data_IF_705853993633
#
_entry.id   IF_705853993633
#
_cell.length_a   1.000
_cell.length_b   1.000
_cell.length_c   1.000
_cell.angle_alpha   90.00
_cell.angle_beta   90.00
_cell.angle_gamma   90.00
#
_symmetry.space_group_name_H-M   'P 1'
#
loop_
_entity.id
_entity.type
_entity.pdbx_description
1 polymer ?
#
# COMPACT_ATOMS: atom_id res chain seq x y z
N UNK A 1 -8.93 -1.93 -8.67
CA UNK A 1 -9.49 -3.53 -9.59
C UNK A 1 -9.95 -2.29 -11.14
N UNK A 2 -10.49 -1.62 -11.31
CA UNK A 2 -10.33 -0.60 -12.36
C UNK A 2 -9.25 -0.77 -12.92
N UNK A 3 -7.82 -0.28 -12.63
CA UNK A 3 -6.86 -0.13 -13.16
C UNK A 3 -5.98 -1.30 -13.89
N UNK A 4 -6.03 -2.89 -13.59
CA UNK A 4 -6.33 -3.69 -14.02
C UNK A 4 -6.85 -4.18 -15.20
N UNK A 5 -8.10 -3.32 -15.62
CA UNK A 5 -8.78 -3.64 -17.13
C UNK A 5 -8.33 -2.33 -18.08
N UNK A 6 -6.99 -1.39 -17.59
CA UNK A 6 -6.47 -0.85 -18.78
C UNK A 6 -5.01 -1.03 -18.96
N UNK A 7 -4.37 -2.23 -17.96
CA UNK A 7 -2.86 -2.16 -18.37
C UNK A 7 -3.18 -3.81 -17.73
N UNK A 8 -2.21 -4.63 -18.75
CA UNK A 8 -1.96 -6.04 -18.29
C UNK A 8 -0.82 -6.22 -17.30
N UNK A 9 -0.47 -6.65 -16.38
CA UNK A 9 0.63 -6.93 -15.70
C UNK A 9 0.77 -7.93 -15.47
N UNK A 10 2.35 -8.36 -15.74
CA UNK A 10 2.59 -10.02 -15.83
C UNK A 10 3.41 -10.83 -14.55
N UNK A 11 2.37 -11.54 -13.96
CA UNK A 11 2.78 -11.89 -12.44
C UNK A 11 3.72 -13.20 -12.80
N UNK A 12 4.76 -13.81 -12.15
CA UNK A 12 4.99 -14.73 -12.15
C UNK A 12 4.28 -16.46 -11.20
N UNK A 13 3.76 -17.20 -12.22
CA UNK A 13 3.09 -18.15 -11.41
C UNK A 13 3.59 -19.02 -10.51
N UNK A 14 4.98 -18.93 -10.73
CA UNK A 14 5.57 -20.03 -9.44
C UNK A 14 6.04 -18.90 -8.39
N UNK A 15 5.44 -17.19 -8.07
CA UNK A 15 5.39 -16.58 -7.04
C UNK A 15 3.88 -16.49 -6.00
N UNK A 16 3.00 -16.61 -7.32
CA UNK A 16 1.66 -17.39 -6.85
C UNK A 16 1.74 -18.30 -6.65
N UNK A 17 1.91 -19.51 -6.91
CA UNK A 17 2.04 -21.06 -6.50
C UNK A 17 2.58 -21.02 -4.96
N UNK A 18 3.58 -19.96 -4.91
CA UNK A 18 4.46 -20.48 -3.54
C UNK A 18 3.61 -19.24 -2.39
N UNK A 19 3.10 -18.60 -2.99
CA UNK A 19 1.83 -18.04 -2.32
C UNK A 19 0.73 -18.67 -1.57
N UNK A 20 0.01 -18.92 -2.54
CA UNK A 20 -0.97 -19.85 -2.34
C UNK A 20 -0.75 -21.23 -1.34
N UNK A 21 0.43 -21.44 -1.66
CA UNK A 21 0.60 -23.04 -0.86
C UNK A 21 0.78 -22.65 0.62
N UNK A 22 1.57 -21.53 0.86
CA UNK A 22 2.02 -20.92 2.51
C UNK A 22 0.59 -20.30 3.12
N UNK A 23 -0.25 -19.97 1.97
CA UNK A 23 -1.92 -19.56 2.57
C UNK A 23 -2.33 -20.67 3.71
N UNK A 24 -2.75 -21.56 2.02
CA UNK A 24 -3.41 -23.04 2.50
C UNK A 24 -3.01 -23.84 3.87
N UNK A 25 -1.59 -23.59 3.42
CA UNK A 25 -0.60 -24.39 4.69
C UNK A 25 -1.08 -24.11 6.21
N UNK A 26 -1.29 -22.44 6.17
CA UNK A 26 -1.76 -21.74 7.62
C UNK A 26 -3.06 -22.04 7.81
N UNK A 27 -3.56 -22.49 7.04
CA UNK A 27 -5.35 -23.05 7.43
C UNK A 27 -5.07 -24.43 7.17
N UNK A 28 -4.41 -25.22 6.92
CA UNK A 28 -4.39 -26.82 6.91
C UNK A 28 -5.28 -27.15 5.71
N UNK A 29 -5.53 -26.36 4.66
CA UNK A 29 -6.18 -27.15 3.54
C UNK A 29 -5.70 -26.84 2.09
N UNK A 30 -4.36 -27.21 2.18
CA UNK A 30 -3.52 -27.66 0.86
C UNK A 30 -3.69 -28.66 0.36
N UNK A 31 -5.26 -29.22 0.52
CA UNK A 31 -6.28 -30.47 -0.67
C UNK A 31 -7.29 -29.63 -0.97
N UNK A 32 -7.92 -28.58 -1.11
CA UNK A 32 -8.75 -27.82 -0.85
C UNK A 32 -8.59 -27.27 -2.67
N UNK A 33 -9.48 -27.53 -3.26
CA UNK A 33 -8.91 -27.38 -4.48
C UNK A 33 -9.56 -26.66 -4.87
N UNK A 34 -10.92 -26.11 -4.46
CA UNK A 34 -11.73 -24.95 -4.62
C UNK A 34 -10.95 -24.10 -4.29
N UNK A 35 -10.82 -23.93 -2.91
CA UNK A 35 -10.36 -22.86 -2.14
C UNK A 35 -8.97 -22.57 -2.70
N UNK A 36 -8.04 -23.56 -2.93
CA UNK A 36 -7.29 -22.86 -4.05
C UNK A 36 -7.02 -21.77 -5.43
N UNK A 37 -8.25 -22.82 -5.84
CA UNK A 37 -8.76 -21.79 -6.87
C UNK A 37 -8.88 -20.13 -6.83
N UNK A 38 -10.39 -20.31 -5.79
CA UNK A 38 -10.13 -18.91 -4.91
C UNK A 38 -9.22 -18.03 -4.93
N UNK A 39 -8.32 -18.45 -3.87
CA UNK A 39 -6.87 -17.86 -2.82
C UNK A 39 -6.15 -17.50 -4.45
N UNK A 40 -5.96 -17.79 -5.65
CA UNK A 40 -5.01 -18.11 -6.51
C UNK A 40 -5.81 -16.96 -7.09
N UNK A 41 -6.32 -16.72 -7.65
CA UNK A 41 -6.91 -15.32 -8.50
C UNK A 41 -7.20 -14.45 -7.32
N UNK A 42 -7.15 -14.43 -5.46
CA UNK A 42 -7.02 -13.74 -5.00
C UNK A 42 -5.62 -13.15 -5.02
N UNK A 43 -4.54 -13.60 -4.86
CA UNK A 43 -3.38 -13.60 -5.02
C UNK A 43 -2.54 -13.28 -6.34
N UNK A 44 -2.85 -13.59 -6.82
CA UNK A 44 -3.10 -13.13 -8.61
C UNK A 44 -3.26 -11.67 -9.18
N UNK A 45 -4.76 -11.11 -8.95
CA UNK A 45 -5.14 -10.00 -8.69
C UNK A 45 -4.26 -9.08 -7.98
N UNK A 46 -3.74 -9.31 -6.31
CA UNK A 46 -3.11 -8.53 -5.52
C UNK A 46 -2.06 -8.45 -5.93
N UNK A 47 -0.94 -8.98 -6.15
CA UNK A 47 0.39 -8.79 -6.98
C UNK A 47 0.30 -8.07 -7.94
N UNK A 48 -0.73 -8.02 -9.10
CA UNK A 48 -1.23 -7.51 -10.06
C UNK A 48 -1.18 -6.01 -9.63
N UNK A 49 -2.18 -5.58 -8.87
CA UNK A 49 -1.77 -4.36 -8.33
C UNK A 49 -0.90 -3.44 -7.41
N UNK A 50 -0.34 -4.66 -6.60
CA UNK A 50 0.91 -4.00 -5.89
C UNK A 50 2.22 -3.64 -7.26
N UNK A 51 2.56 -4.66 -7.85
CA UNK A 51 3.52 -4.32 -9.15
C UNK A 51 2.84 -2.83 -9.94
N UNK A 52 1.64 -2.53 -9.85
CA UNK A 52 1.44 -1.66 -10.57
C UNK A 52 1.43 -0.66 -9.77
N UNK A 53 1.22 -0.34 -8.70
CA UNK A 53 1.64 0.82 -8.14
C UNK A 53 2.97 1.03 -7.40
N UNK A 54 3.60 0.13 -7.65
CA UNK A 54 5.31 -0.05 -7.18
C UNK A 54 5.42 0.84 -8.69
N UNK A 55 5.69 -0.15 -9.72
CA UNK A 55 5.86 0.60 -10.86
C UNK A 55 5.22 1.87 -10.69
N UNK A 56 4.38 2.67 -10.47
CA UNK A 56 3.73 4.04 -10.40
C UNK A 56 4.25 4.86 -9.62
N UNK A 57 4.74 4.55 -8.14
CA UNK A 57 6.31 4.69 -7.30
C UNK A 57 6.92 5.16 -8.05
N UNK A 58 7.84 4.36 -8.62
CA UNK A 58 9.02 4.35 -9.36
C UNK A 58 9.06 5.53 -10.68
N UNK A 59 8.24 5.48 -11.60
CA UNK A 59 7.62 6.44 -12.62
C UNK A 59 7.46 7.74 -11.73
N UNK A 60 6.87 7.67 -11.13
CA UNK A 60 6.75 9.35 -10.00
C UNK A 60 7.95 9.59 -8.91
N UNK A 61 8.73 8.91 -9.05
CA UNK A 61 9.78 9.32 -8.02
C UNK A 61 9.11 9.59 -6.66
N UNK A 62 8.44 8.81 -6.33
CA UNK A 62 7.37 9.10 -5.06
C UNK A 62 8.73 8.83 -3.69
N UNK A 63 8.18 9.71 -3.03
CA UNK A 63 9.39 9.11 -1.69
C UNK A 63 8.29 9.22 -0.16
N UNK A 64 8.80 8.43 0.50
CA UNK A 64 8.44 8.51 1.79
C UNK A 64 9.32 9.39 2.88
N UNK A 65 8.23 10.48 3.14
CA UNK A 65 9.34 11.24 4.36
C UNK A 65 9.04 10.47 5.82
N UNK A 66 10.07 10.84 6.77
CA UNK A 66 10.39 9.90 7.98
C UNK A 66 9.23 10.28 9.34
N UNK A 67 9.14 11.30 8.58
CA UNK A 67 7.67 11.59 9.85
C UNK A 67 6.14 11.05 9.42
N UNK A 68 5.57 10.83 7.92
CA UNK A 68 5.06 10.60 7.57
C UNK A 68 4.78 8.43 7.66
N UNK A 69 5.98 7.89 7.24
CA UNK A 69 6.04 6.85 7.87
C UNK A 69 6.15 6.28 9.47
N UNK A 70 6.19 7.55 10.36
CA UNK A 70 6.94 7.71 11.76
C UNK A 70 4.62 7.53 11.98
N UNK A 71 3.95 8.41 11.61
CA UNK A 71 2.57 8.52 11.93
C UNK A 71 1.39 7.54 11.27
N UNK A 72 2.48 6.76 9.94
CA UNK A 72 1.74 5.43 9.80
C UNK A 72 2.05 4.46 10.29
N UNK A 73 3.47 4.12 11.05
CA UNK A 73 3.65 3.51 12.21
C UNK A 73 2.87 3.65 13.20
N UNK A 74 2.50 4.09 13.77
CA UNK A 74 1.66 4.70 14.89
C UNK A 74 0.27 4.70 15.21
N UNK A 75 -0.19 4.81 13.52
CA UNK A 75 -1.79 3.88 13.74
C UNK A 75 -1.58 2.46 13.07
N UNK A 76 -0.95 2.46 12.61
CA UNK A 76 -0.92 0.77 12.06
C UNK A 76 -0.87 -0.05 13.49
N UNK A 77 0.37 0.34 14.65
CA UNK A 77 0.00 -0.40 16.12
C UNK A 77 -0.80 -0.25 15.98
N UNK A 78 -2.67 0.22 16.27
CA UNK A 78 -3.48 0.25 16.90
C UNK A 78 -4.18 -1.49 16.24
N UNK A 79 -3.86 -1.92 15.27
CA UNK A 79 -4.70 -2.96 14.38
C UNK A 79 -3.86 -3.78 14.75
N UNK A 80 -2.32 -4.51 15.79
CA UNK A 80 -1.71 -4.72 16.11
C UNK A 80 -1.53 -4.96 17.55
N UNK A 81 -2.72 -3.99 18.29
CA UNK A 81 -2.84 -4.08 19.82
C UNK A 81 -1.69 -3.97 20.82
N UNK A 82 -0.70 -2.61 19.93
CA UNK A 82 0.78 -2.63 20.50
C UNK A 82 0.98 -1.30 20.43
N UNK A 83 1.75 -0.98 21.65
CA UNK A 83 2.12 0.57 22.22
C UNK A 83 2.78 1.00 20.78
N UNK A 84 2.29 2.01 20.50
CA UNK A 84 3.18 2.81 19.04
C UNK A 84 4.63 2.68 19.32
N UNK A 85 5.47 3.76 20.38
CA UNK A 85 6.65 3.22 20.17
C UNK A 85 7.31 1.71 20.68
N UNK A 86 6.37 0.90 20.82
CA UNK A 86 6.91 -0.73 21.00
C UNK A 86 6.97 -0.88 19.45
N UNK A 87 5.79 -1.13 19.41
CA UNK A 87 5.84 -1.39 17.82
C UNK A 87 6.63 -0.81 16.57
N UNK A 88 7.29 -0.06 16.19
CA UNK A 88 7.75 0.90 15.57
C UNK A 88 9.22 0.42 15.97
N UNK A 89 10.03 -0.04 17.65
CA UNK A 89 10.97 -0.47 17.70
C UNK A 89 11.21 -1.65 17.14
N UNK A 90 9.91 -2.65 17.53
CA UNK A 90 9.80 -4.02 16.68
C UNK A 90 10.24 -4.22 15.43
N UNK A 91 9.35 -3.03 14.99
CA UNK A 91 9.63 -3.20 13.14
C UNK A 91 11.01 -2.76 12.63
N UNK A 92 11.92 -1.87 13.29
CA UNK A 92 12.83 -1.38 13.64
C UNK A 92 13.82 -2.88 13.33
N UNK A 93 13.72 -3.32 14.62
CA UNK A 93 14.66 -4.45 15.35
C UNK A 93 14.66 -5.28 13.97
N UNK A 94 13.38 -5.71 13.26
CA UNK A 94 12.89 -6.77 12.29
C UNK A 94 13.57 -6.60 11.21
N UNK A 95 14.22 -5.20 11.12
CA UNK A 95 14.78 -4.68 9.61
C UNK A 95 13.21 -4.51 8.74
N UNK A 96 12.16 -4.55 9.15
CA UNK A 96 10.54 -4.58 8.45
C UNK A 96 10.36 -3.15 7.83
N UNK A 97 11.40 -2.19 8.42
CA UNK A 97 11.23 -0.80 7.72
C UNK A 97 10.52 -0.61 6.53
N UNK A 98 11.60 -1.36 5.76
CA UNK A 98 11.87 -1.27 4.61
C UNK A 98 10.37 -1.71 3.31
N UNK A 99 9.48 -2.42 4.04
CA UNK A 99 8.33 -3.04 3.78
C UNK A 99 7.70 -2.00 4.43
N UNK A 100 7.34 -1.46 5.04
CA UNK A 100 6.48 -0.25 5.69
C UNK A 100 6.36 0.74 4.92
N UNK A 101 7.84 1.29 4.24
CA UNK A 101 8.29 2.55 3.22
C UNK A 101 7.25 2.10 2.27
N UNK A 102 7.72 0.56 1.50
CA UNK A 102 7.02 0.05 0.73
C UNK A 102 5.48 0.57 0.27
N UNK A 103 4.70 0.26 1.75
CA UNK A 103 3.34 0.47 1.79
C UNK A 103 2.97 1.44 1.69
N UNK A 104 3.59 2.65 2.34
CA UNK A 104 3.66 4.15 2.43
C UNK A 104 3.59 5.06 1.09
N UNK A 105 4.34 4.51 0.29
CA UNK A 105 4.67 4.38 -0.98
C UNK A 105 3.73 4.26 -1.79
N UNK A 106 3.29 2.81 -1.96
CA UNK A 106 1.89 2.13 -2.66
C UNK A 106 0.87 3.38 -2.76
N UNK A 107 0.73 3.56 -1.19
CA UNK A 107 -0.82 4.53 -0.75
C UNK A 107 -0.83 6.00 -1.36
N UNK A 108 0.28 6.48 -1.48
CA UNK A 108 0.52 7.61 -2.00
C UNK A 108 0.79 7.72 -3.53
N UNK A 109 0.93 6.43 -4.16
CA UNK A 109 0.72 6.05 -5.59
C UNK A 109 -0.78 6.37 -6.18
N UNK A 110 -1.38 5.56 -5.18
CA UNK A 110 -2.74 5.45 -4.94
C UNK A 110 -3.84 6.80 -5.03
N UNK A 111 -2.82 7.39 -4.40
CA UNK A 111 -3.54 8.94 -4.07
C UNK A 111 -3.62 9.82 -5.15
N UNK A 112 -2.42 9.88 -5.41
CA UNK A 112 -2.05 10.32 -7.11
C UNK A 112 -2.86 10.11 -8.33
N UNK A 113 -3.06 8.73 -8.24
CA UNK A 113 -3.75 7.79 -9.20
C UNK A 113 -5.27 8.40 -9.03
N UNK A 114 -5.61 8.51 -7.98
CA UNK A 114 -7.15 9.17 -7.84
C UNK A 114 -7.59 10.49 -8.02
N UNK A 115 -6.32 11.51 -7.88
CA UNK A 115 -6.17 13.12 -8.23
C UNK A 115 -6.61 12.96 -9.76
N UNK A 116 -6.28 11.93 -10.93
CA UNK A 116 -6.12 11.99 -12.08
C UNK A 116 -7.30 11.36 -12.24
N UNK A 117 -8.19 10.52 -11.29
CA UNK A 117 -9.51 9.88 -11.66
C UNK A 117 -10.62 10.70 -11.72
N UNK A 118 -11.39 10.14 -12.78
CA UNK A 118 -12.87 11.55 -12.49
C UNK A 118 -13.61 10.17 -11.91
N UNK A 119 -13.94 10.79 -10.22
CA UNK A 119 -14.81 9.87 -9.60
C UNK A 119 -16.18 10.65 -9.88
N UNK A 120 -17.24 9.63 -9.73
CA UNK A 120 -18.73 10.17 -9.51
C UNK A 120 -19.62 9.39 -8.50
N UNK A 121 -20.03 10.03 -7.98
CA UNK A 121 -21.26 9.13 -6.64
C UNK A 121 -22.00 7.93 -7.80
N UNK A 122 -22.98 7.52 -7.27
CA UNK A 122 -23.87 6.29 -7.78
C UNK A 122 -24.79 7.37 -8.64
N UNK A 123 -25.06 7.93 -8.55
CA UNK A 123 -25.72 8.94 -9.92
C UNK A 123 -25.09 9.51 -10.85
N UNK A 124 -23.84 9.80 -10.86
CA UNK A 124 -23.32 10.11 -11.90
C UNK A 124 -22.41 11.48 -11.77
N UNK A 125 -22.73 11.87 -10.61
CA UNK A 125 -22.53 13.24 -10.32
C UNK A 125 -21.19 13.82 -10.00
N UNK A 126 -20.56 14.18 -10.39
CA UNK A 126 -18.82 14.56 -9.87
C UNK A 126 -18.81 14.91 -8.56
N UNK A 127 -17.63 13.62 -7.99
CA UNK A 127 -17.44 14.06 -6.46
C UNK A 127 -16.03 14.70 -6.38
N UNK A 128 -15.57 15.65 -5.84
CA UNK A 128 -13.98 16.01 -5.78
C UNK A 128 -13.62 15.50 -4.17
N UNK A 129 -12.29 14.63 -4.54
CA UNK A 129 -11.62 14.01 -3.61
C UNK A 129 -10.56 14.54 -2.88
N UNK A 130 -10.40 16.12 -3.64
CA UNK A 130 -9.15 16.56 -3.29
C UNK A 130 -8.64 17.33 -1.84
N UNK A 131 -9.64 17.62 -1.19
CA UNK A 131 -9.47 17.88 0.46
C UNK A 131 -9.28 16.67 1.25
N UNK A 132 -9.55 15.30 0.75
CA UNK A 132 -9.61 13.51 0.94
C UNK A 132 -8.19 13.28 0.75
N UNK A 133 -7.62 13.46 -0.46
CA UNK A 133 -6.20 13.45 -0.90
C UNK A 133 -5.07 14.12 -0.09
N UNK A 134 -5.47 15.41 -0.47
CA UNK A 134 -4.19 16.01 0.21
C UNK A 134 -3.19 15.46 1.68
N UNK A 135 -4.29 15.43 2.73
CA UNK A 135 -3.74 14.66 4.00
C UNK A 135 -2.88 13.48 3.86
N UNK A 136 -2.80 13.09 2.96
CA UNK A 136 -1.52 11.92 2.72
C UNK A 136 -0.94 13.12 1.98
N UNK A 137 -0.45 14.35 1.42
CA UNK A 137 0.65 14.85 0.62
C UNK A 137 0.83 16.01 1.66
N UNK A 138 0.43 16.45 2.24
CA UNK A 138 1.11 17.26 2.96
C UNK A 138 2.06 17.11 3.93
N UNK A 139 3.46 17.12 3.28
CA UNK A 139 4.91 16.81 3.53
C UNK A 139 5.40 17.89 3.39
N UNK A 140 4.61 19.54 3.54
CA UNK A 140 5.50 20.28 3.43
C UNK A 140 6.14 20.92 4.18
N UNK A 141 8.00 20.46 4.30
CA UNK A 141 8.80 21.14 4.55
C UNK A 141 8.96 22.76 5.01
N UNK A 142 8.59 23.33 6.01
CA UNK A 142 9.03 25.00 6.48
C UNK A 142 9.09 25.18 7.55
N UNK A 143 10.21 24.02 7.61
CA UNK A 143 11.16 25.16 8.89
C UNK A 143 12.32 26.11 8.18
N UNK A 144 11.52 27.28 7.96
CA UNK A 144 12.62 28.96 7.55
C UNK A 144 13.69 28.92 9.05
N UNK A 145 14.69 28.49 8.58
CA UNK A 145 16.13 28.82 9.34
C UNK A 145 15.64 30.24 10.31
N UNK A 146 15.92 29.07 11.99
CA UNK A 146 16.10 30.65 13.16
C UNK A 146 16.90 30.38 13.31
N UNK A 147 17.88 31.47 12.41
CA UNK A 147 19.01 32.33 13.24
C UNK A 147 18.71 33.03 14.10
N UNK A 148 19.77 32.47 15.22
CA UNK A 148 20.07 33.41 16.63
C UNK A 148 21.49 33.48 16.58
N UNK A 149 21.74 34.68 16.35
CA UNK A 149 22.63 35.32 17.11
C UNK A 149 22.78 35.00 18.44
#
# INVERSE_FOLDING_TARGET
EELLKIVDVPVSKEMIESDVNRHLEGEGRLQDDKHRAEVTLESEKSFKVQMLLDAIVDAEGIKVGEQELMQYLMLSSQNYGMDPNQFVETISKNGQVPAFVGEVARRKALSIVLSEAIVTDKAKNPVDLGEFLKGDNSSQDSHAGHDHD
#
